data_IF_308837885558
#
_entry.id   IF_308837885558
#
_cell.length_a   1.000
_cell.length_b   1.000
_cell.length_c   1.000
_cell.angle_alpha   90.00
_cell.angle_beta   90.00
_cell.angle_gamma   90.00
#
_symmetry.space_group_name_H-M   'P 1'
#
loop_
_entity.id
_entity.type
_entity.pdbx_description
1 polymer ?
#
# COMPACT_ATOMS: atom_id res chain seq x y z
N UNK A 1 27.92 -5.32 -0.38
CA UNK A 1 26.53 -5.20 0.31
C UNK A 1 26.89 -6.84 0.89
N UNK A 2 25.98 -6.48 2.00
CA UNK A 2 26.25 -7.78 2.56
C UNK A 2 25.14 -9.02 1.86
N UNK A 3 25.28 -10.21 1.58
CA UNK A 3 24.95 -11.07 0.85
C UNK A 3 23.34 -11.42 2.14
N UNK A 4 22.21 -11.34 1.46
CA UNK A 4 21.01 -11.75 1.77
C UNK A 4 20.31 -12.96 2.61
N UNK A 5 21.00 -14.01 2.34
CA UNK A 5 21.21 -15.06 3.25
C UNK A 5 22.44 -15.41 3.72
N UNK A 6 23.52 -15.37 4.72
CA UNK A 6 24.50 -15.55 5.04
C UNK A 6 24.69 -16.56 5.17
N UNK A 7 23.78 -17.22 5.65
CA UNK A 7 23.88 -18.92 5.95
C UNK A 7 23.99 -19.96 4.79
N UNK A 8 22.97 -19.51 3.81
CA UNK A 8 22.72 -20.23 2.39
C UNK A 8 24.27 -19.35 1.53
N UNK A 9 24.73 -18.67 1.76
CA UNK A 9 26.19 -17.95 1.43
C UNK A 9 27.65 -19.12 1.92
N UNK A 10 27.12 -18.67 3.04
CA UNK A 10 27.84 -19.72 3.67
C UNK A 10 28.44 -21.25 3.35
N UNK A 11 27.43 -22.03 3.41
CA UNK A 11 27.03 -23.32 3.16
C UNK A 11 27.56 -23.30 1.92
N UNK A 12 27.32 -22.40 0.51
CA UNK A 12 27.60 -22.38 -0.98
C UNK A 12 28.96 -22.40 -0.85
N UNK A 13 29.66 -21.81 -0.14
CA UNK A 13 30.69 -21.21 -0.43
C UNK A 13 32.05 -22.29 0.69
N UNK A 14 31.41 -22.95 1.93
CA UNK A 14 32.10 -24.00 2.24
C UNK A 14 31.59 -24.99 0.98
N UNK A 15 31.04 -25.15 0.44
CA UNK A 15 30.70 -26.36 -1.04
C UNK A 15 31.80 -26.22 -2.09
N UNK A 16 32.14 -24.84 -2.69
CA UNK A 16 32.28 -24.78 -3.74
C UNK A 16 32.45 -24.66 -4.87
N UNK A 17 30.70 -25.31 -4.64
CA UNK A 17 30.03 -25.57 -6.37
C UNK A 17 29.55 -24.78 -6.91
N UNK A 18 29.94 -24.62 -8.09
CA UNK A 18 29.90 -23.10 -9.12
C UNK A 18 27.62 -23.63 -9.47
N UNK A 19 27.64 -24.92 -9.50
CA UNK A 19 26.21 -25.70 -9.73
C UNK A 19 25.20 -25.15 -8.64
N UNK A 20 25.64 -25.49 -7.35
CA UNK A 20 24.70 -25.09 -6.25
C UNK A 20 24.76 -23.09 -6.28
N UNK A 21 25.76 -22.72 -6.55
CA UNK A 21 25.24 -21.37 -6.74
C UNK A 21 24.50 -20.54 -7.40
N UNK A 22 24.95 -21.25 -9.04
CA UNK A 22 23.70 -20.99 -9.86
C UNK A 22 21.96 -21.02 -9.31
N UNK A 23 22.16 -22.27 -8.88
CA UNK A 23 20.71 -23.12 -7.96
C UNK A 23 20.34 -21.81 -7.12
N UNK A 24 21.33 -21.76 -6.73
CA UNK A 24 20.68 -20.66 -5.25
C UNK A 24 20.21 -18.97 -5.81
N UNK A 25 20.42 -18.66 -6.95
CA UNK A 25 20.98 -16.96 -7.84
C UNK A 25 20.04 -17.48 -8.18
N UNK A 26 19.31 -18.29 -9.13
CA UNK A 26 18.34 -19.04 -9.74
C UNK A 26 16.78 -18.37 -8.64
N UNK A 27 17.21 -19.42 -7.45
CA UNK A 27 15.61 -19.23 -6.67
C UNK A 27 15.75 -17.88 -6.28
N UNK A 28 16.98 -17.06 -5.32
CA UNK A 28 16.55 -16.10 -4.77
C UNK A 28 15.83 -15.00 -5.80
N UNK A 29 16.38 -14.80 -7.09
CA UNK A 29 15.97 -13.81 -8.23
C UNK A 29 14.86 -14.18 -8.36
N UNK A 30 14.11 -15.30 -8.00
CA UNK A 30 12.71 -15.70 -8.79
C UNK A 30 11.64 -14.99 -7.41
N UNK A 31 12.49 -15.25 -6.28
CA UNK A 31 11.61 -14.72 -4.88
C UNK A 31 11.57 -13.30 -4.98
N UNK A 32 12.54 -12.65 -5.01
CA UNK A 32 13.13 -11.30 -5.37
C UNK A 32 11.83 -10.68 -6.06
N UNK A 33 11.67 -11.02 -7.23
CA UNK A 33 11.13 -10.51 -8.41
C UNK A 33 9.00 -11.31 -8.20
N UNK A 34 8.97 -12.35 -7.07
CA UNK A 34 7.62 -12.35 -6.47
C UNK A 34 7.49 -11.17 -5.69
N UNK A 35 8.61 -10.70 -4.65
CA UNK A 35 7.80 -9.65 -3.33
C UNK A 35 8.08 -8.18 -4.19
N UNK A 36 8.63 -8.29 -5.51
CA UNK A 36 8.45 -6.65 -6.09
C UNK A 36 7.74 -6.67 -7.38
N UNK A 37 7.04 -7.74 -8.06
CA UNK A 37 5.60 -8.08 -8.57
C UNK A 37 4.24 -7.66 -7.50
N UNK A 38 4.22 -7.96 -6.38
CA UNK A 38 3.62 -8.45 -4.95
C UNK A 38 3.79 -6.89 -4.76
N UNK A 39 4.71 -6.01 -4.32
CA UNK A 39 4.56 -4.80 -4.00
C UNK A 39 3.79 -3.60 -4.87
N UNK A 40 4.38 -3.80 -6.39
CA UNK A 40 4.03 -3.11 -7.36
C UNK A 40 2.15 -3.41 -7.25
N UNK A 41 1.65 -4.74 -7.07
CA UNK A 41 0.09 -5.03 -7.23
C UNK A 41 -0.65 -4.49 -6.07
N UNK A 42 -0.08 -4.01 -4.92
CA UNK A 42 -0.78 -3.44 -3.82
C UNK A 42 -0.57 -1.98 -4.55
N UNK A 43 0.50 -1.54 -4.71
CA UNK A 43 0.44 -0.22 -4.73
C UNK A 43 -0.57 0.72 -5.70
N UNK A 44 -0.51 -0.36 -7.12
CA UNK A 44 -1.60 -0.19 -7.94
C UNK A 44 -2.91 0.07 -7.83
N UNK A 45 -3.26 -0.92 -6.55
CA UNK A 45 -4.25 -1.39 -5.59
C UNK A 45 -5.12 0.04 -4.91
N UNK A 46 -4.04 0.90 -4.21
CA UNK A 46 -3.83 1.43 -3.56
C UNK A 46 -4.40 2.57 -4.49
N UNK A 47 -3.56 3.04 -5.57
CA UNK A 47 -4.32 4.54 -6.45
C UNK A 47 -5.56 4.04 -6.65
N UNK A 48 -5.89 2.73 -7.16
CA UNK A 48 -7.20 2.48 -7.60
C UNK A 48 -8.33 3.10 -6.37
N UNK A 49 -8.16 2.66 -4.96
CA UNK A 49 -8.97 3.18 -4.13
C UNK A 49 -8.99 4.70 -3.71
N UNK A 50 -7.68 5.06 -3.62
CA UNK A 50 -7.39 6.53 -3.59
C UNK A 50 -8.31 7.61 -4.34
N UNK A 51 -8.30 7.24 -6.11
CA UNK A 51 -9.45 7.81 -6.77
C UNK A 51 -10.91 7.73 -6.25
N UNK A 52 -11.12 6.29 -5.70
CA UNK A 52 -12.51 5.86 -5.02
C UNK A 52 -13.16 7.07 -4.01
N UNK A 53 -11.91 7.32 -3.43
CA UNK A 53 -11.94 7.68 -2.08
C UNK A 53 -12.29 9.12 -2.43
N UNK A 54 -11.09 9.67 -3.52
CA UNK A 54 -11.70 11.13 -3.93
C UNK A 54 -12.93 11.57 -4.61
N UNK A 55 -13.19 10.45 -5.31
CA UNK A 55 -14.76 10.37 -6.14
C UNK A 55 -15.58 10.37 -4.97
N UNK A 56 -15.90 9.65 -3.82
CA UNK A 56 -16.64 9.62 -2.86
C UNK A 56 -16.70 10.67 -2.14
N UNK A 57 -15.54 11.08 -1.45
CA UNK A 57 -15.32 12.66 -1.20
C UNK A 57 -16.14 13.78 -1.80
N UNK A 58 -16.16 14.05 -2.61
CA UNK A 58 -16.26 15.03 -3.68
C UNK A 58 -18.35 15.00 -3.33
N UNK A 59 -18.50 13.59 -3.61
CA UNK A 59 -20.51 13.34 -3.27
C UNK A 59 -20.89 13.75 -1.99
N UNK A 60 -19.58 13.17 -0.85
CA UNK A 60 -20.25 13.78 0.42
C UNK A 60 -20.18 15.31 0.72
N UNK A 61 -18.95 15.85 0.02
CA UNK A 61 -18.79 17.15 0.22
C UNK A 61 -20.24 18.07 -0.81
N UNK A 62 -20.30 17.47 -1.69
CA UNK A 62 -21.83 18.11 -2.54
C UNK A 62 -23.01 17.99 -1.38
N UNK A 63 -23.19 16.77 -1.26
CA UNK A 63 -24.26 16.57 -0.72
C UNK A 63 -24.56 17.29 0.85
N UNK A 64 -23.71 17.60 1.64
CA UNK A 64 -23.37 18.79 3.02
C UNK A 64 -24.22 20.20 2.45
N UNK A 65 -23.99 20.24 0.80
CA UNK A 65 -24.35 21.54 0.57
C UNK A 65 -26.37 22.02 0.67
N UNK A 66 -27.03 20.83 0.72
CA UNK A 66 -28.44 20.83 0.76
C UNK A 66 -28.71 20.79 2.29
N UNK A 67 -30.08 21.19 2.46
CA UNK A 67 -31.12 21.94 4.16
C UNK A 67 -31.27 20.13 4.16
N UNK A 68 -30.88 19.47 5.25
CA UNK A 68 -31.22 18.08 5.54
C UNK A 68 -32.38 17.65 5.66
N UNK A 69 -32.63 16.37 6.48
CA UNK A 69 -33.76 15.33 6.45
C UNK A 69 -33.03 14.15 6.57
N UNK A 70 -34.07 13.39 7.51
CA UNK A 70 -33.18 11.82 7.93
C UNK A 70 -33.26 11.26 6.57
N UNK A 71 -33.44 10.80 5.38
CA UNK A 71 -32.88 10.30 4.39
C UNK A 71 -31.51 10.51 3.80
N UNK A 72 -31.05 12.27 3.67
CA UNK A 72 -30.06 12.32 3.31
C UNK A 72 -29.23 12.53 4.39
N UNK A 73 -29.74 12.43 5.66
CA UNK A 73 -28.41 12.01 7.15
C UNK A 73 -27.78 10.41 7.01
N UNK A 74 -29.17 9.66 6.66
CA UNK A 74 -28.76 8.36 6.12
C UNK A 74 -27.60 8.01 5.19
N UNK A 75 -28.19 8.81 3.87
CA UNK A 75 -27.49 8.58 2.81
C UNK A 75 -25.57 8.86 3.47
N UNK A 76 -25.37 10.02 3.97
CA UNK A 76 -24.52 10.24 4.45
C UNK A 76 -23.69 9.76 5.15
N UNK A 77 -24.09 9.23 6.24
CA UNK A 77 -23.68 8.28 6.99
C UNK A 77 -23.39 6.85 6.29
N UNK A 78 -23.93 6.36 5.52
CA UNK A 78 -23.67 5.16 4.45
C UNK A 78 -22.54 5.14 3.69
N UNK A 79 -22.57 6.58 3.21
CA UNK A 79 -21.27 7.08 2.15
C UNK A 79 -19.96 7.35 3.17
N UNK A 80 -19.90 7.83 4.13
CA UNK A 80 -18.58 8.20 5.34
C UNK A 80 -18.36 6.68 5.55
N UNK A 81 -19.23 5.61 5.85
CA UNK A 81 -19.02 4.23 6.55
C UNK A 81 -18.15 3.27 5.06
N UNK A 82 -18.98 3.57 4.21
CA UNK A 82 -18.21 3.09 2.99
C UNK A 82 -16.48 3.99 2.61
N UNK A 83 -16.55 5.23 2.77
CA UNK A 83 -14.99 5.90 2.79
C UNK A 83 -14.40 5.25 3.81
N UNK A 84 -14.50 5.26 5.10
CA UNK A 84 -13.79 4.70 6.31
C UNK A 84 -13.39 3.21 6.16
N UNK A 85 -14.21 2.12 5.17
CA UNK A 85 -13.91 0.63 4.71
C UNK A 85 -12.32 1.22 3.80
N UNK A 86 -12.58 2.26 2.82
CA UNK A 86 -11.37 2.44 2.09
C UNK A 86 -10.06 2.47 2.62
N UNK A 87 -10.29 3.76 3.61
CA UNK A 87 -9.07 4.07 4.69
C UNK A 87 -8.65 2.80 5.05
N UNK A 88 -9.69 1.96 5.70
CA UNK A 88 -8.93 0.52 6.23
C UNK A 88 -8.42 -0.41 5.31
N UNK A 89 -8.95 -0.50 4.21
CA UNK A 89 -8.33 -1.25 3.18
C UNK A 89 -6.77 -0.92 2.78
N UNK A 90 -6.64 0.80 2.50
CA UNK A 90 -5.69 1.16 2.08
C UNK A 90 -4.23 0.99 3.06
N UNK A 91 -5.20 1.17 4.40
CA UNK A 91 -4.21 1.05 5.35
C UNK A 91 -3.53 -0.68 6.00
N UNK A 92 -4.34 -1.36 5.38
CA UNK A 92 -3.39 -3.06 4.94
C UNK A 92 -2.97 -3.29 4.22
N UNK A 93 -3.22 -2.46 2.51
CA UNK A 93 -2.19 -2.74 1.60
C UNK A 93 -0.98 -1.74 1.97
N UNK A 94 -0.87 -0.79 2.41
CA UNK A 94 0.43 -0.29 2.87
C UNK A 94 1.38 -1.04 3.53
N UNK A 95 0.41 -2.08 4.56
CA UNK A 95 1.65 -2.50 5.34
C UNK A 95 1.93 -4.02 4.77
N UNK A 96 1.16 -4.47 3.87
CA UNK A 96 1.70 -5.66 2.54
C UNK A 96 2.83 -4.94 2.23
N UNK A 97 3.13 -3.59 1.47
CA UNK A 97 3.51 -3.49 0.80
C UNK A 97 5.10 -3.02 1.09
N UNK A 98 4.67 -2.52 2.48
CA UNK A 98 6.05 -2.59 3.33
C UNK A 98 6.61 -3.96 3.98
N UNK A 99 5.68 -5.07 3.94
CA UNK A 99 6.27 -5.98 4.33
C UNK A 99 7.09 -6.93 3.08
N UNK A 100 6.42 -6.91 2.04
CA UNK A 100 7.07 -7.13 0.30
C UNK A 100 8.41 -6.42 0.09
N UNK A 101 8.21 -5.02 0.66
CA UNK A 101 9.54 -4.30 0.18
C UNK A 101 10.72 -4.67 1.40
N UNK A 102 10.20 -5.13 2.70
CA UNK A 102 11.24 -5.68 3.61
C UNK A 102 11.78 -6.80 3.34
N UNK A 103 11.04 -7.91 3.03
CA UNK A 103 11.47 -9.06 2.36
C UNK A 103 12.37 -8.83 0.69
N UNK A 104 11.88 -8.04 0.19
CA UNK A 104 13.21 -7.66 -1.21
C UNK A 104 14.13 -6.69 -0.69
N UNK A 105 14.77 -6.22 1.01
CA UNK A 105 15.66 -6.18 1.52
C UNK A 105 16.03 -4.67 1.24
N UNK A 106 14.92 -3.74 0.73
CA UNK A 106 14.54 -2.34 0.56
C UNK A 106 14.53 -1.50 1.30
N UNK A 107 14.93 -0.29 1.42
CA UNK A 107 15.12 0.62 2.80
C UNK A 107 13.84 1.18 2.53
N UNK A 108 13.83 1.82 1.33
CA UNK A 108 13.75 3.30 0.35
C UNK A 108 12.31 2.90 0.07
N UNK A 109 11.15 2.69 0.90
CA UNK A 109 9.42 2.93 0.95
C UNK A 109 9.11 4.08 1.08
N UNK A 110 9.72 5.05 1.69
CA UNK A 110 9.67 6.07 1.66
C UNK A 110 8.59 6.97 0.55
N UNK A 111 9.14 7.12 -0.59
CA UNK A 111 8.39 8.36 -1.57
C UNK A 111 7.17 7.88 -1.65
N UNK A 112 6.64 6.83 -2.23
CA UNK A 112 5.16 5.91 -2.21
C UNK A 112 4.34 6.59 -1.16
N UNK A 113 4.68 6.48 0.16
CA UNK A 113 4.24 6.33 1.50
C UNK A 113 4.11 8.17 1.39
N UNK A 114 4.68 8.79 1.08
CA UNK A 114 4.46 9.95 1.23
C UNK A 114 3.39 10.60 0.26
N UNK A 115 3.84 10.43 -0.99
CA UNK A 115 2.84 10.63 -2.41
C UNK A 115 0.89 10.11 -1.62
N UNK A 116 1.14 8.95 -1.10
CA UNK A 116 -0.43 8.58 -0.55
C UNK A 116 -0.73 9.40 0.61
N UNK A 117 0.59 9.41 1.81
CA UNK A 117 -0.12 10.43 2.77
C UNK A 117 -0.57 12.38 2.55
N UNK A 118 0.52 12.44 1.87
CA UNK A 118 -0.16 13.90 1.02
C UNK A 118 -1.56 13.46 0.61
N UNK A 119 -2.27 12.65 -0.40
CA UNK A 119 -3.48 12.73 -1.09
C UNK A 119 -4.36 12.59 -0.16
N UNK A 120 -4.18 11.43 0.80
CA UNK A 120 -4.62 11.13 2.56
C UNK A 120 -4.99 12.03 3.49
N UNK A 121 -4.15 13.35 3.30
CA UNK A 121 -4.23 14.64 4.38
C UNK A 121 -4.50 15.32 3.46
N UNK A 122 -5.13 15.60 2.17
CA UNK A 122 -5.65 16.75 1.69
C UNK A 122 -6.73 15.75 1.59
N UNK A 123 -7.78 14.90 1.90
CA UNK A 123 -8.76 14.04 1.86
C UNK A 123 -9.31 14.12 3.42
N UNK A 124 -8.78 14.10 4.49
CA UNK A 124 -8.54 14.62 6.05
C UNK A 124 -9.20 16.52 6.06
N UNK A 125 -7.93 16.71 5.74
CA UNK A 125 -8.12 18.47 6.19
C UNK A 125 -9.75 18.92 5.94
N UNK A 126 -10.54 18.52 5.03
CA UNK A 126 -11.93 18.73 4.37
C UNK A 126 -12.83 18.31 5.44
N UNK A 127 -12.12 17.32 6.53
CA UNK A 127 -13.32 16.61 7.75
C UNK A 127 -13.04 17.65 8.40
N UNK A 128 -12.19 18.69 8.67
CA UNK A 128 -12.18 19.07 10.11
C UNK A 128 -12.28 20.77 10.27
N UNK A 129 -12.56 21.28 9.16
CA UNK A 129 -12.81 22.68 9.00
C UNK A 129 -14.13 23.02 8.90
N UNK A 130 -15.14 23.13 10.28
CA UNK A 130 -16.22 23.54 10.69
C UNK A 130 -16.72 24.50 9.87
N UNK A 131 -17.67 24.37 8.63
CA UNK A 131 -18.49 25.74 7.98
C UNK A 131 -19.60 26.06 9.15
#
# INVERSE_FOLDING_TARGET
MAPKFPNCMKIANQIGDRRIDRVLHEVFSREMKAYRDEQKNYNERIEEILVRVEERHGIIAELKKFVGGHVLDEALADLKASEQEDFAEIGRLMQMSHAAAFKRGNKGCSLVFNGILVRLWSVWLVYEIPV
#
